data_IF_916099967957
#
_entry.id   IF_916099967957
#
_cell.length_a   1.000
_cell.length_b   1.000
_cell.length_c   1.000
_cell.angle_alpha   90.00
_cell.angle_beta   90.00
_cell.angle_gamma   90.00
#
_symmetry.space_group_name_H-M   'P 1'
#
loop_
_entity.id
_entity.type
_entity.pdbx_description
1 polymer ?
#
# COMPACT_ATOMS: atom_id res chain seq x y z
N UNK A 1 0.41 10.56 -12.20
CA UNK A 1 1.86 10.64 -12.82
C UNK A 1 2.99 10.86 -11.31
N UNK A 2 2.49 12.10 -10.70
CA UNK A 2 3.62 12.36 -9.80
C UNK A 2 3.65 11.69 -8.96
N UNK A 3 3.25 10.98 -8.32
CA UNK A 3 3.30 10.10 -7.65
C UNK A 3 3.90 9.04 -7.85
N UNK A 4 3.80 8.41 -9.01
CA UNK A 4 4.64 7.50 -9.57
C UNK A 4 6.09 7.36 -10.00
N UNK A 5 6.49 9.00 -10.25
CA UNK A 5 7.62 9.38 -10.40
C UNK A 5 8.43 9.51 -8.86
N UNK A 6 7.85 10.19 -8.12
CA UNK A 6 7.87 10.20 -6.75
C UNK A 6 8.22 8.71 -5.84
N UNK A 7 7.06 7.78 -6.12
CA UNK A 7 7.91 6.17 -6.05
C UNK A 7 8.99 6.22 -6.65
N UNK A 8 9.29 6.04 -7.79
CA UNK A 8 10.59 5.61 -8.22
C UNK A 8 11.73 6.54 -7.62
N UNK A 9 12.00 7.84 -7.06
CA UNK A 9 12.83 8.52 -6.89
C UNK A 9 12.69 8.21 -5.21
N UNK A 10 12.05 7.69 -4.84
CA UNK A 10 11.74 7.05 -3.11
C UNK A 10 12.96 5.96 -3.22
N UNK A 11 12.89 4.67 -4.07
CA UNK A 11 14.05 3.79 -3.72
C UNK A 11 15.19 4.10 -4.30
N UNK A 12 15.41 5.21 -5.06
CA UNK A 12 17.24 5.96 -4.77
C UNK A 12 17.29 6.36 -3.82
N UNK A 13 16.47 7.17 -3.51
CA UNK A 13 16.50 7.97 -1.75
C UNK A 13 16.71 6.96 -0.81
N UNK A 14 15.80 5.74 -0.61
CA UNK A 14 16.06 4.81 0.57
C UNK A 14 17.55 4.21 0.17
N UNK A 15 17.99 3.91 -0.50
CA UNK A 15 19.01 3.12 -0.77
C UNK A 15 20.48 4.34 -0.01
N UNK A 16 20.07 5.36 -0.22
CA UNK A 16 21.50 6.32 -0.37
C UNK A 16 21.18 6.89 1.63
N UNK A 17 20.06 6.38 1.99
CA UNK A 17 19.81 6.82 3.03
C UNK A 17 20.24 5.82 4.25
N UNK A 18 20.06 4.39 3.51
CA UNK A 18 20.34 3.35 3.88
C UNK A 18 21.84 3.09 4.24
N UNK A 19 22.92 3.80 2.84
CA UNK A 19 23.94 3.18 2.77
C UNK A 19 24.52 4.86 3.67
N UNK A 20 24.03 5.99 3.83
CA UNK A 20 24.34 6.25 4.75
C UNK A 20 24.87 6.18 6.17
N UNK A 21 24.22 5.25 7.25
CA UNK A 21 24.12 4.47 7.96
C UNK A 21 22.82 5.06 9.10
N UNK A 22 21.76 5.48 8.30
CA UNK A 22 20.64 5.84 8.84
C UNK A 22 19.78 4.55 9.19
N UNK A 23 18.94 4.91 10.39
CA UNK A 23 18.14 3.42 10.89
C UNK A 23 16.89 3.27 9.36
N UNK A 24 17.35 1.65 9.03
CA UNK A 24 16.55 1.47 8.26
C UNK A 24 14.93 1.77 7.75
N UNK A 25 14.16 1.67 9.39
CA UNK A 25 13.21 1.74 10.15
C UNK A 25 12.81 2.82 9.84
N UNK A 26 13.19 3.67 10.34
CA UNK A 26 12.85 5.39 9.80
C UNK A 26 13.07 6.05 9.00
N UNK A 27 14.42 5.24 7.93
CA UNK A 27 13.98 5.98 6.57
C UNK A 27 13.23 5.28 5.81
N UNK A 28 12.18 4.59 5.97
CA UNK A 28 11.06 3.35 5.54
C UNK A 28 10.23 4.43 5.73
N UNK A 29 10.10 5.09 7.18
CA UNK A 29 8.68 5.52 7.37
C UNK A 29 8.86 6.91 6.82
N UNK A 30 9.91 7.54 7.08
CA UNK A 30 10.40 8.92 6.00
C UNK A 30 9.72 9.25 5.00
N UNK A 31 10.32 8.19 4.04
CA UNK A 31 9.68 7.69 2.51
C UNK A 31 8.40 7.67 2.21
N UNK A 32 7.68 6.66 3.06
CA UNK A 32 6.16 6.28 2.86
C UNK A 32 5.58 7.74 2.98
N UNK A 33 5.89 8.45 3.99
CA UNK A 33 4.91 9.58 4.38
C UNK A 33 5.31 11.16 2.69
N UNK A 34 6.76 10.85 2.70
CA UNK A 34 7.13 11.83 1.55
C UNK A 34 6.66 11.59 0.29
N UNK A 35 6.09 10.08 -0.03
CA UNK A 35 5.73 9.76 -1.17
C UNK A 35 3.80 9.70 -1.13
N UNK A 36 3.49 9.28 -0.01
CA UNK A 36 2.02 9.32 0.15
C UNK A 36 1.68 10.93 0.34
N UNK A 37 1.76 10.93 1.58
CA UNK A 37 0.90 11.84 2.34
C UNK A 37 1.20 12.97 1.76
N UNK A 38 2.70 13.83 1.26
CA UNK A 38 3.08 14.95 0.69
C UNK A 38 1.69 15.49 -0.41
N UNK A 39 1.95 14.57 -1.52
CA UNK A 39 0.80 14.64 -2.36
C UNK A 39 -0.25 14.70 -2.52
N UNK A 40 -0.61 14.21 -1.67
CA UNK A 40 -2.21 13.97 -1.09
C UNK A 40 -2.54 14.71 -0.34
N UNK A 41 -1.65 15.60 0.83
CA UNK A 41 -2.04 17.29 1.56
C UNK A 41 -2.22 17.82 0.09
N UNK A 42 -1.15 17.81 -0.39
CA UNK A 42 -1.21 18.85 -1.41
C UNK A 42 -2.79 19.15 -2.53
N UNK A 43 -3.11 17.87 -2.78
CA UNK A 43 -4.01 17.49 -3.85
C UNK A 43 -4.93 18.19 -2.85
N UNK A 44 -5.49 17.87 -1.84
CA UNK A 44 -6.95 18.22 -1.08
C UNK A 44 -6.59 19.81 -1.02
N UNK A 45 -5.48 20.23 -0.69
CA UNK A 45 -5.30 22.00 -0.22
C UNK A 45 -6.14 22.76 -1.69
N UNK A 46 -4.84 22.37 -3.27
CA UNK A 46 -5.58 22.44 -4.14
C UNK A 46 -7.32 22.48 -4.26
N UNK A 47 -7.91 21.37 -4.01
CA UNK A 47 -9.35 21.00 -4.76
C UNK A 47 -10.29 21.61 -3.56
N UNK A 48 -9.44 22.50 -2.33
CA UNK A 48 -10.09 23.06 -1.60
C UNK A 48 -11.24 22.19 -0.47
N UNK A 49 -10.84 20.92 -0.73
CA UNK A 49 -11.36 20.03 -0.01
C UNK A 49 -10.83 19.71 1.63
N UNK A 50 -11.46 19.84 2.65
CA UNK A 50 -11.41 19.16 4.00
C UNK A 50 -11.03 18.29 4.11
N UNK A 51 -9.56 17.71 4.74
CA UNK A 51 -9.29 16.67 5.07
C UNK A 51 -10.36 15.36 5.80
N UNK A 52 -11.34 16.17 6.31
CA UNK A 52 -12.02 15.56 7.39
C UNK A 52 -13.36 14.87 6.71
N UNK A 53 -13.29 15.55 5.84
CA UNK A 53 -14.78 15.46 5.20
C UNK A 53 -14.32 13.74 3.75
N UNK A 54 -13.20 13.70 3.75
CA UNK A 54 -12.93 12.19 2.38
C UNK A 54 -12.17 11.33 3.39
N UNK A 55 -11.59 11.60 4.50
CA UNK A 55 -11.34 10.71 5.70
C UNK A 55 -12.66 9.88 6.58
N UNK A 56 -13.50 10.59 6.36
CA UNK A 56 -14.99 9.54 7.26
C UNK A 56 -14.73 8.68 8.00
N UNK A 57 -13.39 9.05 8.67
CA UNK A 57 -12.94 7.97 9.72
C UNK A 57 -14.48 8.03 10.88
N UNK A 58 -15.14 7.02 11.18
CA UNK A 58 -15.84 6.14 11.93
C UNK A 58 -15.08 5.76 13.22
N UNK A 59 -15.72 5.48 14.33
CA UNK A 59 -15.24 4.73 15.11
C UNK A 59 -15.91 3.70 14.85
N UNK A 60 -15.06 2.35 14.92
CA UNK A 60 -15.04 0.97 14.97
C UNK A 60 -16.02 0.41 15.33
N UNK A 61 -16.89 -0.05 14.65
CA UNK A 61 -18.37 -1.11 15.33
C UNK A 61 -17.83 -2.47 15.94
N UNK A 62 -18.13 -2.80 17.01
CA UNK A 62 -17.52 -4.54 17.48
C UNK A 62 -18.47 -5.32 16.50
N UNK A 63 -19.33 -5.39 15.54
CA UNK A 63 -20.06 -6.20 15.11
C UNK A 63 -19.01 -5.95 13.80
N UNK A 64 -18.10 -4.63 12.66
CA UNK A 64 -17.65 -5.09 11.63
C UNK A 64 -16.16 -5.39 12.10
N UNK A 65 -15.77 -6.00 13.32
CA UNK A 65 -14.43 -6.87 13.58
C UNK A 65 -14.98 -7.77 13.19
N UNK A 66 -15.48 -8.75 13.02
CA UNK A 66 -15.72 -9.76 11.99
C UNK A 66 -15.98 -9.90 10.50
N UNK A 67 -16.19 -8.67 10.13
CA UNK A 67 -15.70 -8.55 8.50
C UNK A 67 -14.36 -8.37 8.26
N UNK A 68 -13.71 -7.86 9.22
CA UNK A 68 -12.14 -7.48 8.97
C UNK A 68 -11.09 -8.73 8.92
N UNK A 69 -11.70 -9.50 10.10
CA UNK A 69 -11.14 -10.84 10.45
C UNK A 69 -11.51 -11.84 9.40
N UNK A 70 -12.74 -11.88 8.39
CA UNK A 70 -13.05 -12.87 7.52
C UNK A 70 -12.48 -12.06 6.13
N UNK A 71 -12.54 -11.23 5.74
CA UNK A 71 -11.64 -10.15 4.90
C UNK A 71 -10.01 -10.35 4.76
N UNK A 72 -9.55 -10.18 6.13
CA UNK A 72 -7.94 -10.49 6.58
C UNK A 72 -7.83 -12.25 6.04
N UNK A 73 -8.56 -13.35 6.30
CA UNK A 73 -8.51 -14.43 6.24
C UNK A 73 -8.68 -15.11 4.31
N UNK A 74 -9.19 -13.88 3.80
CA UNK A 74 -9.53 -13.98 2.29
C UNK A 74 -8.18 -13.48 1.84
N UNK A 75 -7.92 -12.64 2.00
CA UNK A 75 -6.49 -11.65 1.64
C UNK A 75 -5.53 -12.95 1.73
N UNK A 76 -5.11 -13.70 3.06
CA UNK A 76 -3.93 -14.53 3.02
C UNK A 76 -4.39 -15.34 2.04
N UNK A 77 -5.24 -16.10 2.37
CA UNK A 77 -5.68 -17.41 1.28
C UNK A 77 -5.74 -16.82 -0.21
N UNK A 78 -6.26 -15.98 -0.59
CA UNK A 78 -6.37 -15.89 -1.82
C UNK A 78 -4.27 -15.34 -2.60
N UNK A 79 -3.96 -14.68 -1.65
CA UNK A 79 -2.90 -14.31 -1.86
C UNK A 79 -1.70 -15.82 -2.35
N UNK A 80 -1.87 -16.72 -0.84
CA UNK A 80 -1.19 -17.81 -1.11
C UNK A 80 -1.54 -18.98 -2.59
N UNK A 81 -2.84 -18.62 -2.52
CA UNK A 81 -3.73 -19.34 -4.21
C UNK A 81 -3.13 -18.98 -4.96
N UNK A 82 -2.96 -17.36 -5.58
CA UNK A 82 -2.64 -16.60 -6.76
C UNK A 82 -1.43 -16.71 -7.12
N UNK A 83 -0.21 -17.09 -5.68
CA UNK A 83 1.41 -17.33 -6.06
C UNK A 83 1.39 -18.53 -6.09
N UNK A 84 0.62 -19.68 -5.80
CA UNK A 84 0.93 -21.17 -5.68
C UNK A 84 0.64 -21.41 -7.52
N UNK A 85 -0.49 -20.43 -7.82
CA UNK A 85 -0.88 -20.61 -9.33
C UNK A 85 0.13 -19.96 -10.34
N UNK A 86 0.98 -19.04 -9.74
CA UNK A 86 2.08 -18.22 -10.78
C UNK A 86 3.13 -19.29 -10.73
N UNK A 87 3.61 -19.64 -9.58
CA UNK A 87 4.68 -21.11 -9.52
C UNK A 87 4.58 -22.22 -10.32
N UNK A 88 3.17 -22.61 -10.55
CA UNK A 88 2.51 -23.63 -11.04
C UNK A 88 2.69 -23.71 -12.56
N UNK A 89 2.91 -22.12 -13.08
CA UNK A 89 2.64 -21.54 -14.21
C UNK A 89 4.04 -20.98 -15.04
N UNK A 90 4.84 -21.77 -14.13
CA UNK A 90 6.45 -21.11 -14.59
C UNK A 90 6.67 -19.99 -14.30
N UNK A 91 5.70 -18.94 -14.03
CA UNK A 91 6.01 -17.52 -14.28
C UNK A 91 7.41 -17.07 -12.76
N UNK A 92 7.58 -17.30 -11.61
CA UNK A 92 8.18 -17.01 -10.46
C UNK A 92 8.46 -18.54 -9.78
N UNK A 93 9.98 -18.15 -9.29
CA UNK A 93 10.35 -18.88 -8.21
C UNK A 93 10.64 -18.31 -7.15
N UNK A 94 10.63 -17.28 -6.81
CA UNK A 94 10.73 -16.27 -5.44
C UNK A 94 9.79 -16.23 -4.67
N UNK A 95 9.36 -16.65 -3.63
CA UNK A 95 8.63 -16.21 -2.74
C UNK A 95 7.91 -14.70 -2.48
N UNK A 96 6.69 -15.05 -1.84
CA UNK A 96 5.97 -13.98 -1.90
C UNK A 96 6.20 -12.49 -0.77
N UNK A 97 7.18 -13.13 -0.09
CA UNK A 97 8.01 -12.36 1.40
C UNK A 97 9.17 -11.85 0.48
N UNK A 98 9.81 -12.08 -0.44
CA UNK A 98 11.63 -11.70 -0.97
C UNK A 98 12.01 -10.62 -1.15
N UNK A 99 10.93 -9.31 -1.41
CA UNK A 99 10.93 -8.39 -0.94
C UNK A 99 11.03 -7.53 0.90
N UNK A 100 10.25 -8.13 1.28
CA UNK A 100 10.67 -7.89 2.91
C UNK A 100 11.60 -8.53 3.35
N UNK A 101 12.11 -9.71 3.09
CA UNK A 101 13.12 -10.37 3.43
C UNK A 101 14.42 -9.26 3.39
N UNK A 102 14.74 -8.66 2.56
CA UNK A 102 15.92 -8.06 2.07
C UNK A 102 15.57 -6.23 3.55
N UNK A 103 14.94 -6.21 3.46
CA UNK A 103 14.52 -5.02 4.18
C UNK A 103 14.34 -5.49 5.81
N UNK A 104 13.67 -6.87 5.66
CA UNK A 104 13.75 -7.56 7.39
C UNK A 104 15.31 -7.50 7.90
N UNK A 105 15.87 -7.97 6.78
CA UNK A 105 17.71 -8.22 7.17
C UNK A 105 18.57 -6.82 7.08
N UNK A 106 17.62 -5.73 6.48
CA UNK A 106 18.92 -4.46 6.73
C UNK A 106 18.58 -4.19 8.30
N UNK A 107 17.27 -4.49 8.70
CA UNK A 107 16.86 -4.03 9.51
C UNK A 107 17.78 -5.43 11.36
N UNK A 108 18.39 -5.73 10.68
CA UNK A 108 18.37 -6.82 11.88
C UNK A 108 19.04 -6.20 13.09
N UNK A 109 18.80 -6.81 14.37
CA UNK A 109 19.15 -5.80 15.39
C UNK A 109 17.87 -4.66 16.19
N UNK A 110 16.97 -4.36 15.02
CA UNK A 110 16.09 -3.64 15.38
C UNK A 110 14.84 -4.77 16.47
N UNK A 111 13.57 -4.06 17.30
CA UNK A 111 12.75 -4.78 17.55
C UNK A 111 11.92 -5.47 17.13
N UNK A 112 10.99 -5.79 16.98
CA UNK A 112 10.33 -6.34 16.48
C UNK A 112 8.83 -5.22 16.34
N UNK A 113 8.74 -4.26 17.26
CA UNK A 113 7.68 -3.20 17.22
C UNK A 113 8.10 -2.42 16.06
N UNK A 114 8.96 -1.40 15.82
CA UNK A 114 9.72 -0.43 15.03
C UNK A 114 9.43 -1.39 13.66
N UNK A 115 9.97 -2.35 13.68
CA UNK A 115 10.16 -2.92 12.11
C UNK A 115 8.28 -3.62 11.95
N UNK A 116 7.71 -3.55 11.99
CA UNK A 116 5.65 -3.73 11.87
C UNK A 116 5.67 -2.58 11.66
N UNK A 117 6.00 -1.81 12.39
CA UNK A 117 5.50 0.12 12.00
C UNK A 117 6.18 0.54 10.47
N UNK A 118 7.54 0.40 10.38
CA UNK A 118 7.98 0.52 9.44
C UNK A 118 7.60 -0.22 8.31
N UNK A 119 7.30 -1.17 8.05
CA UNK A 119 7.41 -2.30 6.97
C UNK A 119 5.56 -2.73 6.51
N UNK A 120 5.22 -2.33 7.56
CA UNK A 120 3.38 -3.26 7.63
C UNK A 120 2.41 -1.72 7.71
N UNK A 121 2.61 -1.03 9.23
CA UNK A 121 1.48 -0.15 9.54
C UNK A 121 1.40 1.09 8.98
N UNK A 122 2.55 1.47 8.56
CA UNK A 122 2.76 2.99 8.54
C UNK A 122 2.85 2.95 6.82
N UNK A 123 3.32 2.02 5.73
CA UNK A 123 2.67 2.41 4.54
C UNK A 123 1.25 1.98 4.05
N UNK A 124 0.94 0.93 4.79
CA UNK A 124 -0.60 0.65 4.78
C UNK A 124 -1.33 1.55 4.86
N UNK A 125 -1.30 2.37 6.03
CA UNK A 125 -1.75 3.70 6.00
C UNK A 125 -1.38 4.50 5.11
N UNK A 126 -1.02 4.50 4.89
CA UNK A 126 -0.35 5.89 3.88
C UNK A 126 -1.08 5.58 2.43
N UNK A 127 -1.03 4.35 2.04
CA UNK A 127 -1.44 3.81 0.82
C UNK A 127 -3.09 3.70 0.43
N UNK A 128 -3.70 3.33 1.61
CA UNK A 128 -5.15 3.41 1.85
C UNK A 128 -5.81 4.84 2.22
N UNK A 129 -4.76 5.83 2.48
CA UNK A 129 -5.39 6.92 3.03
C UNK A 129 -5.52 7.86 0.81
N UNK A 130 -4.24 7.35 0.23
CA UNK A 130 -4.09 8.08 -0.92
C UNK A 130 -5.16 7.38 -2.28
N UNK A 131 -5.10 5.79 -1.60
CA UNK A 131 -5.70 5.18 -2.78
C UNK A 131 -7.06 4.53 -2.54
N UNK A 132 -7.63 4.78 -1.21
CA UNK A 132 -8.97 4.58 -1.08
C UNK A 132 -9.59 5.94 -0.59
N UNK A 133 -8.91 6.82 0.22
CA UNK A 133 -9.93 8.00 1.02
C UNK A 133 -9.78 9.11 -0.30
N UNK A 134 -8.91 9.20 -1.05
CA UNK A 134 -8.49 10.02 -1.96
C UNK A 134 -9.35 9.57 -3.43
N UNK A 135 -8.42 8.63 -3.97
CA UNK A 135 -8.51 8.28 -5.25
C UNK A 135 -10.12 7.36 -5.69
N UNK A 136 -10.09 6.54 -4.57
CA UNK A 136 -11.63 6.17 -4.86
C UNK A 136 -12.87 6.73 -4.92
N UNK A 137 -12.23 7.61 -3.83
CA UNK A 137 -13.66 8.79 -3.70
C UNK A 137 -13.93 9.51 -5.18
N UNK A 138 -12.85 10.13 -5.28
CA UNK A 138 -12.47 11.03 -7.32
C UNK A 138 -12.96 10.15 -7.62
N UNK A 139 -12.55 9.06 -8.09
CA UNK A 139 -13.35 8.31 -9.11
C UNK A 139 -14.74 8.02 -9.18
N UNK A 140 -15.29 7.27 -8.10
CA UNK A 140 -16.70 7.38 -7.48
C UNK A 140 -17.38 8.66 -7.78
N UNK A 141 -16.83 10.07 -7.41
CA UNK A 141 -17.74 11.33 -7.67
C UNK A 141 -17.70 11.64 -8.88
N UNK A 142 -16.65 11.57 -9.79
CA UNK A 142 -16.35 11.87 -10.73
C UNK A 142 -17.15 11.07 -12.15
N UNK A 143 -18.27 9.71 -11.36
CA UNK A 143 -19.33 9.29 -12.32
C UNK A 143 -19.02 7.85 -13.01
N UNK A 144 -18.15 7.23 -12.55
CA UNK A 144 -17.28 5.97 -12.98
C UNK A 144 -18.02 4.64 -12.26
N UNK A 145 -19.03 4.91 -11.05
CA UNK A 145 -19.68 3.95 -10.44
C UNK A 145 -18.59 3.23 -9.72
N UNK A 146 -18.96 2.42 -8.51
CA UNK A 146 -18.15 2.34 -7.29
C UNK A 146 -17.47 0.84 -8.11
N UNK A 147 -17.79 -0.28 -8.53
CA UNK A 147 -16.79 -1.14 -8.70
C UNK A 147 -15.73 -0.70 -10.10
N UNK A 148 -15.81 0.13 -10.69
CA UNK A 148 -14.85 1.22 -11.92
C UNK A 148 -14.04 1.99 -11.07
N UNK A 149 -14.49 2.19 -10.11
CA UNK A 149 -13.57 3.44 -9.25
C UNK A 149 -12.73 2.43 -7.86
N UNK A 150 -13.24 1.25 -7.98
CA UNK A 150 -12.51 -0.20 -7.24
C UNK A 150 -11.54 -0.57 -7.83
N UNK A 151 -11.84 -0.95 -9.02
CA UNK A 151 -11.01 -2.08 -9.78
C UNK A 151 -9.70 -0.87 -10.62
N UNK A 152 -10.06 0.71 -10.65
CA UNK A 152 -8.83 1.50 -11.05
C UNK A 152 -8.23 1.81 -10.03
N UNK A 153 -8.54 2.12 -9.21
CA UNK A 153 -7.89 2.19 -7.67
C UNK A 153 -6.95 1.45 -7.27
N UNK A 154 -7.61 -0.11 -7.35
CA UNK A 154 -6.83 -1.30 -7.08
C UNK A 154 -5.43 -1.38 -8.34
N UNK A 155 -5.99 -1.38 -9.27
CA UNK A 155 -5.11 -1.26 -10.48
C UNK A 155 -4.03 -0.23 -10.48
N UNK A 156 -4.24 1.48 -9.92
CA UNK A 156 -3.08 1.87 -9.58
C UNK A 156 -2.54 1.64 -8.38
N UNK A 157 -3.03 1.29 -7.38
CA UNK A 157 -2.15 1.17 -6.03
C UNK A 157 -1.04 -0.30 -6.48
N UNK A 158 -1.59 -1.55 -6.99
CA UNK A 158 -0.74 -2.72 -7.93
C UNK A 158 0.61 -1.82 -8.29
N UNK A 159 -0.05 -1.12 -9.56
CA UNK A 159 1.14 -0.54 -10.03
C UNK A 159 2.51 0.01 -9.85
N UNK A 160 2.20 0.83 -8.34
CA UNK A 160 3.13 1.41 -7.39
C UNK A 160 4.31 0.57 -6.69
N UNK A 161 4.15 -0.60 -7.18
CA UNK A 161 5.06 -1.70 -6.74
C UNK A 161 6.02 -1.70 -8.08
N UNK A 162 6.03 -1.77 -8.95
CA UNK A 162 6.75 -1.95 -10.23
C UNK A 162 7.20 -3.15 -10.57
N UNK A 163 6.61 -3.76 -9.96
CA UNK A 163 6.52 -5.44 -10.25
C UNK A 163 5.61 -6.03 -11.08
N UNK A 164 6.18 -6.61 -11.93
CA UNK A 164 4.84 -7.62 -12.98
C UNK A 164 4.07 -8.68 -12.40
N UNK A 165 5.23 -9.34 -12.06
CA UNK A 165 5.09 -10.66 -11.07
C UNK A 165 3.93 -10.48 -10.18
N UNK A 166 4.03 -9.47 -9.41
CA UNK A 166 3.49 -9.21 -7.95
C UNK A 166 2.35 -8.87 -8.22
N UNK A 167 1.92 -7.95 -9.47
CA UNK A 167 0.73 -7.16 -10.21
C UNK A 167 -0.56 -8.03 -9.22
N UNK A 168 -0.42 -9.08 -10.26
CA UNK A 168 -1.65 -10.12 -9.63
C UNK A 168 -2.15 -10.06 -8.23
N UNK A 169 -0.98 -10.10 -7.57
CA UNK A 169 -1.20 -10.19 -5.48
C UNK A 169 -1.86 -9.08 -5.41
N UNK A 170 -1.17 -7.80 -5.78
CA UNK A 170 -1.20 -6.68 -5.54
C UNK A 170 -2.92 -6.17 -5.78
N UNK A 171 -2.76 -6.48 -7.09
CA UNK A 171 -4.50 -5.77 -7.44
C UNK A 171 -5.75 -6.39 -6.86
N UNK A 172 -5.33 -8.08 -6.42
CA UNK A 172 -6.15 -8.78 -5.89
C UNK A 172 -6.80 -8.57 -4.31
N UNK A 173 -5.35 -7.56 -3.50
CA UNK A 173 -5.96 -7.01 -2.33
C UNK A 173 -6.07 -6.03 -2.33
N UNK A 174 -5.84 -4.99 -3.36
CA UNK A 174 -6.45 -3.95 -3.79
C UNK A 174 -7.85 -4.06 -3.42
N UNK A 175 -8.25 -4.80 -4.72
CA UNK A 175 -9.73 -4.90 -4.76
C UNK A 175 -10.84 -5.52 -3.51
N UNK A 176 -10.15 -6.31 -2.64
CA UNK A 176 -10.64 -6.93 -1.41
C UNK A 176 -10.51 -5.65 -0.52
N UNK A 177 -9.48 -4.63 -0.14
CA UNK A 177 -9.79 -3.58 0.65
C UNK A 177 -10.56 -2.38 0.24
N UNK A 178 -11.61 -2.54 -0.97
CA UNK A 178 -12.21 -1.62 -1.39
C UNK A 178 -13.62 -2.36 -1.12
N UNK A 179 -13.54 -3.38 -0.93
CA UNK A 179 -14.84 -4.01 -0.50
C UNK A 179 -15.45 -3.86 0.84
#
# INVERSE_FOLDING_TARGET
>A
LILYILALASGLLQDKLISGGNDPCLSVIIISMLVYIIPAIIFCRLKGVGYSAKLNIKLFSPGKLGCVIMSSLVLICGTVLIRSAQIYLGGTKEPVFSMFGEYLNAAQGAEFLPKAMAFAVVPAICEEFVFRAILLTEYNEGGFGAVTASVISSLLSAMMFFDLEKLPVFFFCGIICCL
#
